data_IF_275887886201
#
_entry.id   IF_275887886201
#
_cell.length_a   1.000
_cell.length_b   1.000
_cell.length_c   1.000
_cell.angle_alpha   90.00
_cell.angle_beta   90.00
_cell.angle_gamma   90.00
#
_symmetry.space_group_name_H-M   'P 1'
#
loop_
_entity.id
_entity.type
_entity.pdbx_description
1 polymer ?
#
# COMPACT_ATOMS: atom_id res chain seq x y z
N UNK A 1 -33.35 11.28 2.89
CA UNK A 1 -31.69 11.68 3.26
C UNK A 1 -31.57 13.20 2.93
N UNK A 2 -31.49 14.00 2.78
CA UNK A 2 -31.21 15.23 1.77
C UNK A 2 -30.03 15.25 0.88
N UNK A 3 -30.01 15.96 0.21
CA UNK A 3 -29.13 15.83 -1.21
C UNK A 3 -28.22 16.92 -1.13
N UNK A 4 -28.14 17.69 -0.07
CA UNK A 4 -26.93 18.33 0.89
C UNK A 4 -26.00 17.73 1.64
N UNK A 5 -26.43 16.63 2.27
CA UNK A 5 -26.02 15.58 3.35
C UNK A 5 -25.43 15.12 2.78
N UNK A 6 -26.01 14.47 1.21
CA UNK A 6 -25.23 13.09 0.22
C UNK A 6 -24.17 14.48 -0.42
N UNK A 7 -24.60 15.19 -0.88
CA UNK A 7 -23.09 15.90 -1.17
C UNK A 7 -21.83 16.37 -0.34
N UNK A 8 -22.21 16.52 0.80
CA UNK A 8 -20.99 16.91 1.57
C UNK A 8 -20.19 15.51 1.73
N UNK A 9 -20.95 14.27 2.34
CA UNK A 9 -20.14 12.94 2.27
C UNK A 9 -19.53 12.53 1.02
N UNK A 10 -20.14 12.42 0.19
CA UNK A 10 -19.43 12.26 -1.42
C UNK A 10 -18.17 13.55 -1.31
N UNK A 11 -18.57 14.82 -0.99
CA UNK A 11 -17.00 16.13 -1.38
C UNK A 11 -16.20 14.97 -0.44
N UNK A 12 -16.11 14.86 0.75
CA UNK A 12 -15.59 14.46 1.39
C UNK A 12 -14.28 13.48 1.42
N UNK A 13 -14.51 12.57 0.64
CA UNK A 13 -13.17 11.41 -0.36
C UNK A 13 -12.69 12.70 -0.77
N UNK A 14 -13.02 13.09 -1.82
CA UNK A 14 -11.96 14.18 -2.93
C UNK A 14 -11.25 15.09 -2.05
N UNK A 15 -11.72 15.52 -0.82
CA UNK A 15 -10.94 16.32 -0.13
C UNK A 15 -9.96 16.19 0.67
N UNK A 16 -10.34 15.21 1.40
CA UNK A 16 -9.16 14.08 2.53
C UNK A 16 -8.00 13.68 1.23
N UNK A 17 -8.60 13.02 -0.01
CA UNK A 17 -7.68 12.55 -0.72
C UNK A 17 -6.76 13.82 -1.50
N UNK A 18 -6.91 14.82 -1.73
CA UNK A 18 -6.19 16.14 -2.10
C UNK A 18 -5.40 16.21 -0.84
N UNK A 19 -6.03 16.86 -0.02
CA UNK A 19 -5.18 17.08 1.16
C UNK A 19 -4.08 16.16 1.48
N UNK A 20 -4.11 15.20 1.24
CA UNK A 20 -3.42 13.68 1.71
C UNK A 20 -2.44 13.94 0.01
N UNK A 21 -2.65 14.17 -0.55
CA UNK A 21 -1.84 14.04 -1.91
C UNK A 21 -0.86 15.28 -2.09
N UNK A 22 -1.73 16.66 -1.47
CA UNK A 22 -0.62 17.49 -1.26
C UNK A 22 0.61 17.65 -0.08
N UNK A 23 0.09 16.74 0.72
CA UNK A 23 0.96 16.63 2.04
C UNK A 23 2.48 15.87 1.31
N UNK A 24 1.81 14.32 1.03
CA UNK A 24 2.82 13.81 0.34
C UNK A 24 3.51 14.17 -0.99
N UNK A 25 3.01 14.65 -1.74
CA UNK A 25 4.00 15.63 -2.74
C UNK A 25 4.50 16.16 -2.08
N UNK A 26 4.42 17.70 -1.16
CA UNK A 26 5.12 18.40 -0.67
C UNK A 26 6.19 17.51 0.73
N UNK A 27 5.97 16.32 1.26
CA UNK A 27 7.43 15.85 1.41
C UNK A 27 8.43 15.30 0.61
N UNK A 28 7.69 14.44 -0.69
CA UNK A 28 8.41 13.88 -1.69
C UNK A 28 9.43 14.96 -2.29
N UNK A 29 8.52 16.24 -2.51
CA UNK A 29 9.61 17.30 -3.47
C UNK A 29 11.01 17.80 -2.23
N UNK A 30 10.31 18.03 -0.75
CA UNK A 30 11.38 18.31 0.13
C UNK A 30 12.37 17.43 0.73
N UNK A 31 12.12 16.01 0.40
CA UNK A 31 13.18 15.27 0.84
C UNK A 31 13.60 14.29 0.30
N UNK A 32 13.08 14.32 -1.35
CA UNK A 32 13.31 13.50 -2.63
C UNK A 32 12.43 12.46 -2.76
N UNK A 33 12.36 12.00 -3.84
CA UNK A 33 11.00 11.04 -4.31
C UNK A 33 11.86 9.72 -3.63
N UNK A 34 12.95 9.34 -3.59
CA UNK A 34 13.20 7.93 -3.49
C UNK A 34 13.36 7.45 -2.02
N UNK A 35 13.62 8.60 -0.97
CA UNK A 35 14.29 8.65 0.27
C UNK A 35 12.42 8.91 0.65
N UNK A 36 11.52 9.31 0.59
CA UNK A 36 9.86 9.09 0.65
C UNK A 36 8.91 7.81 0.64
N UNK A 37 9.57 7.48 -0.32
CA UNK A 37 9.56 5.84 -1.25
C UNK A 37 9.73 4.60 -0.36
N UNK A 38 10.89 4.46 0.22
CA UNK A 38 11.36 3.95 1.52
C UNK A 38 10.66 3.93 2.51
N UNK A 39 10.46 5.39 2.91
CA UNK A 39 9.65 5.58 4.33
C UNK A 39 8.07 5.30 3.93
N UNK A 40 7.20 5.66 2.88
CA UNK A 40 6.37 4.46 2.66
C UNK A 40 6.37 3.41 3.01
N UNK A 41 7.20 2.53 2.44
CA UNK A 41 6.85 1.09 2.44
C UNK A 41 7.59 0.61 4.02
N UNK A 42 8.35 1.44 4.45
CA UNK A 42 8.29 0.53 5.83
C UNK A 42 7.05 1.19 6.72
N UNK A 43 6.51 2.08 6.59
CA UNK A 43 5.01 2.43 6.66
C UNK A 43 3.81 1.53 7.01
N UNK A 44 3.84 1.61 5.07
CA UNK A 44 2.92 -0.05 4.93
C UNK A 44 3.48 -1.40 5.59
N UNK A 45 4.44 -1.56 5.69
CA UNK A 45 5.03 -3.28 6.10
C UNK A 45 4.96 -3.12 7.64
N UNK A 46 4.90 -2.10 8.20
CA UNK A 46 4.31 -1.71 9.56
C UNK A 46 2.87 -1.70 10.10
N UNK A 47 2.71 -1.06 9.07
CA UNK A 47 1.03 -1.50 9.14
C UNK A 47 0.03 -2.45 8.68
N UNK A 48 0.47 -3.28 8.02
CA UNK A 48 0.32 -4.78 7.77
C UNK A 48 0.84 -5.79 8.57
N UNK A 49 2.29 -5.74 8.79
CA UNK A 49 2.39 -6.38 9.83
C UNK A 49 1.31 -6.08 11.53
N UNK A 50 1.40 -4.87 11.66
CA UNK A 50 0.69 -4.42 13.15
C UNK A 50 -1.26 -4.77 12.84
N UNK A 51 -1.76 -5.29 11.47
CA UNK A 51 -3.00 -5.63 11.00
C UNK A 51 -2.73 -7.39 11.82
N UNK A 52 -1.59 -8.15 11.21
CA UNK A 52 -1.76 -9.22 11.56
C UNK A 52 -1.97 -10.14 12.99
N UNK A 53 -1.13 -8.84 13.57
CA UNK A 53 -1.36 -8.86 14.86
C UNK A 53 -2.54 -8.63 15.84
N UNK A 54 -3.41 -7.81 15.29
CA UNK A 54 -4.50 -6.76 15.40
C UNK A 54 -5.75 -7.92 15.68
N UNK A 55 -5.29 -8.88 14.60
CA UNK A 55 -6.34 -10.21 14.27
C UNK A 55 -6.45 -10.42 15.80
N UNK A 56 -5.30 -10.63 16.15
CA UNK A 56 -5.33 -11.93 17.55
C UNK A 56 -5.14 -11.18 19.24
N UNK A 57 -4.37 -9.98 18.95
CA UNK A 57 -3.89 -9.50 20.64
C UNK A 57 -5.10 -8.09 20.83
N UNK A 58 -5.08 -7.26 19.72
CA UNK A 58 -5.13 -5.67 20.08
C UNK A 58 -6.85 -5.12 20.03
N UNK A 59 -7.72 -5.80 19.32
CA UNK A 59 -9.28 -5.86 18.94
C UNK A 59 -9.19 -4.66 18.10
N UNK A 60 -10.40 -4.01 18.05
CA UNK A 60 -10.84 -3.25 17.30
C UNK A 60 -10.04 -1.95 17.08
N UNK A 61 -9.45 -1.56 18.34
CA UNK A 61 -8.32 -0.15 18.66
C UNK A 61 -7.17 -0.41 17.92
N UNK A 62 -6.53 -1.49 17.80
CA UNK A 62 -5.19 -1.92 16.98
C UNK A 62 -5.90 -1.91 15.78
N UNK A 63 -6.42 -2.46 15.24
CA UNK A 63 -7.05 -2.20 14.16
C UNK A 63 -7.43 -1.61 13.30
N UNK A 64 -7.85 -0.24 14.10
CA UNK A 64 -8.00 1.44 13.63
C UNK A 64 -6.56 2.02 13.08
N UNK A 65 -5.52 1.49 14.01
CA UNK A 65 -4.61 2.46 14.25
C UNK A 65 -3.62 1.53 12.76
N UNK A 66 -3.76 0.12 12.91
CA UNK A 66 -3.01 -0.73 11.87
C UNK A 66 -3.68 -0.13 10.58
N UNK A 67 -4.94 -0.14 10.45
CA UNK A 67 -5.17 0.53 9.13
C UNK A 67 -4.97 2.19 8.63
N UNK A 68 -4.66 2.97 9.68
CA UNK A 68 -4.40 4.14 9.52
C UNK A 68 -2.71 4.15 8.63
N UNK A 69 -2.23 3.37 9.68
CA UNK A 69 -0.73 3.11 9.33
C UNK A 69 -0.50 3.15 7.84
N UNK A 70 -0.90 2.11 7.38
CA UNK A 70 -1.18 1.37 6.41
C UNK A 70 -1.62 2.25 4.97
N UNK A 71 -3.09 2.76 4.90
CA UNK A 71 -3.29 4.11 4.49
C UNK A 71 -2.16 5.31 4.22
N UNK A 72 -1.75 5.65 5.16
CA UNK A 72 -0.81 7.35 5.03
C UNK A 72 0.28 6.03 4.41
N UNK A 73 1.28 5.06 5.02
CA UNK A 73 2.48 4.38 4.50
C UNK A 73 2.07 3.98 2.75
N UNK A 74 0.77 3.71 1.91
CA UNK A 74 0.35 3.37 1.09
C UNK A 74 0.40 4.60 -0.02
N UNK A 75 -0.38 6.09 0.78
CA UNK A 75 -0.47 7.36 -0.40
C UNK A 75 1.08 7.63 -0.21
N UNK A 76 1.47 8.03 0.82
CA UNK A 76 3.30 8.26 0.75
C UNK A 76 3.89 7.57 -0.49
N UNK A 77 3.96 6.07 -0.47
CA UNK A 77 4.65 5.16 -1.09
C UNK A 77 4.00 5.36 -3.15
N UNK A 78 3.04 5.87 -2.90
CA UNK A 78 2.51 5.74 -4.00
C UNK A 78 2.81 7.31 -4.91
N UNK A 79 2.67 8.66 -4.11
CA UNK A 79 2.88 9.65 -4.27
C UNK A 79 4.81 9.95 -4.89
N UNK A 80 5.21 8.82 -3.61
CA UNK A 80 6.68 8.96 -4.33
C UNK A 80 7.16 8.17 -5.13
N UNK A 81 7.14 6.93 -5.34
CA UNK A 81 6.60 5.88 -6.29
C UNK A 81 6.80 6.51 -8.11
N UNK A 82 5.86 7.35 -8.36
CA UNK A 82 5.11 8.25 -9.29
C UNK A 82 6.22 8.85 -9.63
N UNK A 83 6.50 10.05 -8.75
CA UNK A 83 7.92 11.01 -8.61
C UNK A 83 8.95 10.69 -9.28
N UNK A 84 9.63 9.17 -8.85
CA UNK A 84 10.80 8.61 -9.03
C UNK A 84 10.78 7.71 -10.22
N UNK A 85 9.43 7.86 -10.92
CA UNK A 85 9.71 6.79 -12.02
C UNK A 85 9.82 8.10 -13.32
N UNK A 86 9.22 9.18 -12.71
CA UNK A 86 8.96 10.31 -13.67
C UNK A 86 10.32 10.98 -13.99
N UNK A 87 11.02 11.22 -12.30
CA UNK A 87 12.45 11.71 -12.95
C UNK A 87 13.10 11.52 -13.91
N UNK A 88 13.94 12.39 -14.63
CA UNK A 88 14.98 12.13 -15.36
C UNK A 88 13.30 11.62 -17.43
N UNK A 89 12.34 11.50 -17.37
CA UNK A 89 11.61 11.24 -18.18
C UNK A 89 11.48 12.33 -19.13
N UNK A 90 11.95 12.43 -20.88
CA UNK A 90 11.90 13.96 -21.73
C UNK A 90 10.27 13.48 -21.81
N UNK A 91 9.59 14.86 -22.28
CA UNK A 91 8.49 15.57 -22.44
C UNK A 91 7.75 14.25 -23.17
N UNK A 92 7.95 14.15 -24.41
CA UNK A 92 7.84 13.27 -25.47
C UNK A 92 7.24 12.06 -24.70
N UNK A 93 8.42 11.22 -24.02
CA UNK A 93 8.32 10.05 -23.57
C UNK A 93 6.95 9.56 -22.37
N UNK A 94 7.06 10.38 -21.35
CA UNK A 94 5.94 11.03 -20.01
C UNK A 94 4.75 10.16 -20.21
N UNK A 95 3.89 10.43 -21.42
CA UNK A 95 2.91 9.45 -21.77
C UNK A 95 3.30 7.61 -21.38
N UNK A 96 3.84 7.34 -22.46
CA UNK A 96 4.37 5.66 -22.60
C UNK A 96 4.95 5.40 -21.18
N UNK A 97 5.40 6.31 -20.49
CA UNK A 97 6.51 5.65 -19.44
C UNK A 97 4.75 6.00 -18.42
N UNK A 98 4.14 7.10 -17.93
CA UNK A 98 3.04 6.83 -17.27
C UNK A 98 1.86 5.83 -17.84
N UNK A 99 1.91 5.42 -18.73
CA UNK A 99 0.88 4.52 -19.39
C UNK A 99 1.35 3.25 -18.47
N UNK A 100 2.73 2.69 -19.60
CA UNK A 100 2.93 1.68 -18.56
C UNK A 100 2.95 1.34 -16.55
N UNK A 101 3.60 2.17 -16.01
CA UNK A 101 3.07 2.33 -14.60
C UNK A 101 1.95 2.27 -14.22
N UNK A 102 0.57 3.07 -14.74
CA UNK A 102 -0.41 2.72 -14.72
C UNK A 102 -1.18 1.45 -15.00
N UNK A 103 -0.33 0.78 -16.15
CA UNK A 103 -0.76 -0.56 -16.89
C UNK A 103 0.22 -1.77 -15.67
N UNK A 104 0.97 -1.64 -15.20
CA UNK A 104 1.91 -2.28 -14.19
C UNK A 104 1.26 -2.56 -12.84
N UNK A 105 0.17 -1.42 -12.51
CA UNK A 105 -0.23 -1.50 -11.48
C UNK A 105 -1.73 -1.77 -11.39
N UNK A 106 -2.12 -1.79 -12.63
CA UNK A 106 -3.66 -2.21 -12.31
C UNK A 106 -3.54 -3.88 -12.58
N UNK A 107 -2.21 -4.47 -13.22
CA UNK A 107 -2.17 -6.04 -13.26
C UNK A 107 -1.53 -6.50 -11.68
N UNK A 108 -1.04 -5.56 -11.15
CA UNK A 108 -0.88 -5.58 -9.33
C UNK A 108 -1.85 -5.55 -8.77
N UNK A 109 -3.37 -4.83 -8.88
CA UNK A 109 -4.49 -4.94 -8.42
C UNK A 109 -5.05 -6.26 -8.49
N UNK A 110 -4.99 -6.38 -10.11
CA UNK A 110 -5.64 -7.70 -10.61
C UNK A 110 -5.35 -8.97 -9.66
N UNK A 111 -4.04 -8.97 -10.01
CA UNK A 111 -3.15 -10.16 -9.18
C UNK A 111 -3.42 -10.33 -8.20
N UNK A 112 -2.84 -9.18 -7.32
CA UNK A 112 -2.57 -8.97 -5.96
C UNK A 112 -4.15 -9.58 -5.37
N UNK A 113 -5.14 -8.84 -5.82
CA UNK A 113 -6.35 -8.89 -4.50
C UNK A 113 -7.01 -10.52 -5.56
N UNK A 114 -6.92 -11.18 -6.44
CA UNK A 114 -6.92 -12.62 -6.65
C UNK A 114 -6.22 -13.31 -5.54
N UNK A 115 -4.72 -13.16 -5.83
CA UNK A 115 -3.92 -13.95 -4.50
C UNK A 115 -4.43 -13.77 -3.50
N UNK A 116 -4.72 -12.62 -2.75
CA UNK A 116 -4.84 -12.38 -1.31
C UNK A 116 -6.13 -12.58 -0.82
N UNK A 117 -7.41 -12.95 -1.99
CA UNK A 117 -8.63 -13.39 -1.46
C UNK A 117 -8.30 -15.12 -1.80
N UNK A 118 -7.47 -15.58 -2.89
CA UNK A 118 -7.33 -17.07 -2.47
C UNK A 118 -6.50 -17.70 -1.06
N UNK A 119 -5.62 -16.79 -0.72
CA UNK A 119 -4.94 -16.95 0.46
C UNK A 119 -6.16 -17.03 1.56
N UNK A 120 -6.72 -16.04 1.57
CA UNK A 120 -7.68 -15.91 2.48
C UNK A 120 -8.91 -17.27 2.89
N UNK A 121 -9.37 -17.52 1.54
CA UNK A 121 -9.92 -18.63 1.40
C UNK A 121 -9.30 -20.29 1.70
N UNK A 122 -8.18 -20.66 1.49
CA UNK A 122 -7.22 -21.93 1.56
C UNK A 122 -7.04 -21.42 2.99
N UNK A 123 -7.14 -20.80 3.69
CA UNK A 123 -6.57 -20.25 5.39
C UNK A 123 -7.91 -20.04 6.07
N UNK A 124 -8.95 -20.09 5.75
CA UNK A 124 -10.00 -20.29 6.46
C UNK A 124 -11.13 -21.46 6.09
N UNK A 125 -10.73 -22.23 5.61
CA UNK A 125 -11.20 -23.17 4.44
C UNK A 125 -11.60 -24.36 5.72
N UNK A 126 -10.96 -24.37 6.66
CA UNK A 126 -11.46 -25.66 8.16
C UNK A 126 -12.35 -25.29 9.32
N UNK A 127 -12.76 -24.08 8.90
CA UNK A 127 -13.43 -23.52 9.94
C UNK A 127 -15.17 -23.03 9.41
N UNK A 128 -15.93 -23.82 8.60
CA UNK A 128 -17.30 -23.61 8.45
C UNK A 128 -18.27 -24.08 9.38
N UNK A 129 -19.16 -23.51 10.08
CA UNK A 129 -19.38 -24.31 11.19
C UNK A 129 -21.62 -24.28 10.20
N UNK A 130 -21.66 -25.56 10.20
CA UNK A 130 -23.18 -25.61 9.50
C UNK A 130 -22.87 -24.59 7.81
N UNK A 131 -24.32 -24.50 7.35
CA UNK A 131 -24.63 -24.23 6.09
C UNK A 131 -24.10 -22.62 5.97
N UNK A 132 -23.06 -22.70 5.62
CA UNK A 132 -22.21 -21.36 4.66
C UNK A 132 -21.88 -20.15 5.97
N UNK A 133 -21.53 -20.55 6.91
CA UNK A 133 -21.07 -19.63 8.21
C UNK A 133 -19.76 -19.80 8.18
N UNK A 134 -18.86 -19.23 7.78
CA UNK A 134 -17.81 -19.17 8.59
C UNK A 134 -17.63 -18.52 10.08
N UNK A 135 -16.91 -19.33 10.74
CA UNK A 135 -16.77 -19.51 12.08
C UNK A 135 -15.56 -18.22 12.27
N UNK A 136 -15.92 -17.21 13.70
CA UNK A 136 -15.24 -16.04 13.94
C UNK A 136 -13.58 -16.13 13.66
N UNK A 137 -13.37 -17.56 14.12
CA UNK A 137 -12.06 -17.80 14.55
C UNK A 137 -11.29 -18.34 12.94
N UNK A 138 -11.55 -19.08 12.49
CA UNK A 138 -11.34 -19.14 11.07
C UNK A 138 -10.80 -17.82 10.17
N UNK A 139 -12.33 -16.96 9.86
CA UNK A 139 -11.97 -15.68 9.53
C UNK A 139 -11.03 -14.80 10.33
N UNK A 140 -10.55 -14.71 11.21
CA UNK A 140 -9.54 -14.57 11.84
C UNK A 140 -8.46 -15.04 11.25
N UNK A 141 -7.73 -15.94 11.23
CA UNK A 141 -7.06 -17.13 11.21
C UNK A 141 -6.77 -16.41 9.36
N UNK A 142 -7.73 -16.66 8.42
CA UNK A 142 -7.44 -16.02 7.05
C UNK A 142 -7.17 -14.77 6.86
N UNK A 143 -7.89 -13.64 7.81
CA UNK A 143 -7.20 -12.36 7.52
C UNK A 143 -5.71 -12.18 8.08
N UNK A 144 -5.34 -13.27 9.05
CA UNK A 144 -3.97 -13.08 9.94
C UNK A 144 -3.02 -13.47 8.50
N UNK A 145 -3.53 -14.53 8.08
CA UNK A 145 -2.16 -15.25 7.12
C UNK A 145 -2.15 -14.21 6.07
N UNK A 146 -3.25 -13.62 5.08
CA UNK A 146 -3.38 -12.77 4.23
C UNK A 146 -2.55 -11.38 4.47
N UNK A 147 -2.75 -11.19 5.80
CA UNK A 147 -1.83 -10.05 6.42
C UNK A 147 -0.75 -10.33 6.09
N UNK A 148 0.20 -11.52 6.93
CA UNK A 148 1.45 -11.96 6.98
C UNK A 148 2.04 -12.08 5.73
N UNK A 149 1.20 -12.63 4.62
CA UNK A 149 1.57 -12.69 3.38
C UNK A 149 2.34 -11.48 2.58
N UNK A 150 0.98 -10.45 2.95
CA UNK A 150 1.02 -8.87 2.33
C UNK A 150 2.47 -8.24 2.81
N UNK A 151 2.64 -8.49 4.79
CA UNK A 151 4.00 -7.86 5.70
C UNK A 151 4.86 -8.60 4.31
N UNK A 152 5.08 -9.46 4.05
CA UNK A 152 6.50 -10.39 3.52
C UNK A 152 6.61 -9.84 1.80
N UNK A 153 5.47 -9.37 1.20
CA UNK A 153 5.63 -8.94 -0.31
C UNK A 153 5.81 -7.23 0.38
N UNK A 154 5.57 -6.69 1.18
CA UNK A 154 5.85 -5.54 1.54
C UNK A 154 7.59 -5.45 1.92
N UNK A 155 7.74 -6.21 2.48
CA UNK A 155 9.31 -6.27 3.04
C UNK A 155 10.21 -6.86 1.94
N UNK A 156 9.78 -7.33 0.72
CA UNK A 156 10.10 -8.03 -0.53
C UNK A 156 10.72 -6.62 -1.66
N UNK A 157 9.52 -5.64 -1.68
CA UNK A 157 9.42 -4.57 -2.53
C UNK A 157 10.38 -3.58 -1.46
N UNK A 158 10.41 -3.34 -0.16
CA UNK A 158 11.15 -2.44 0.76
C UNK A 158 12.55 -3.26 0.18
N UNK A 159 12.78 -4.50 0.47
CA UNK A 159 14.24 -4.93 0.18
C UNK A 159 14.89 -4.38 -1.32
N UNK A 160 14.04 -4.70 -2.37
CA UNK A 160 14.83 -4.11 -3.77
C UNK A 160 14.12 -2.60 -3.61
N UNK A 161 13.70 -1.88 -3.04
CA UNK A 161 14.03 -0.07 -2.95
C UNK A 161 15.16 0.06 -2.29
N UNK A 162 15.46 -0.44 -1.29
CA UNK A 162 16.87 -0.49 -0.92
C UNK A 162 18.08 -0.55 -1.27
N UNK A 163 17.89 -2.08 -2.61
CA UNK A 163 18.95 -2.45 -3.15
C UNK A 163 19.05 -1.32 -4.49
N UNK A 164 18.22 -0.89 -4.93
CA UNK A 164 18.06 0.43 -6.56
C UNK A 164 18.96 1.56 -5.03
N UNK A 165 18.82 1.44 -4.21
CA UNK A 165 19.11 2.82 -3.77
C UNK A 165 20.67 2.63 -3.67
N UNK A 166 21.79 1.56 -3.52
CA UNK A 166 22.92 1.34 -3.31
C UNK A 166 23.07 1.09 -4.37
N UNK A 167 22.51 0.84 -5.36
CA UNK A 167 23.15 0.48 -6.80
C UNK A 167 23.37 2.17 -7.36
N UNK A 168 22.27 2.84 -7.03
CA UNK A 168 22.46 4.29 -8.09
C UNK A 168 23.65 5.52 -7.48
N UNK A 169 23.83 5.16 -6.21
CA UNK A 169 24.97 5.65 -5.03
C UNK A 169 26.42 5.07 -5.13
N UNK A 170 26.43 4.44 -6.20
CA UNK A 170 27.76 3.35 -6.48
C UNK A 170 28.36 3.74 -7.70
N UNK A 171 27.05 3.96 -8.74
CA UNK A 171 27.16 4.26 -10.01
C UNK A 171 27.97 6.14 -9.79
N UNK A 172 27.21 7.12 -9.24
CA UNK A 172 28.13 8.17 -8.82
C UNK A 172 29.34 8.57 -8.42
N UNK A 173 29.34 7.60 -7.17
CA UNK A 173 30.78 7.37 -6.55
C UNK A 173 31.91 7.22 -7.13
N UNK A 174 31.65 6.56 -8.62
CA UNK A 174 32.84 5.38 -9.80
C UNK A 174 32.83 7.20 -10.81
N UNK A 175 31.70 7.50 -10.87
CA UNK A 175 32.28 8.60 -12.19
C UNK A 175 32.69 10.21 -11.20
N UNK A 176 32.53 10.47 -10.06
CA UNK A 176 33.80 11.32 -9.49
C UNK A 176 35.08 11.16 -9.29
#
# INVERSE_FOLDING_TARGET
LDAAMVGAVLSTGPLVSTLSALVAGRLTDRFGAHRMMVAGLLSLTTGTFLLSLAMTRFGIAGYIVAITVTCIGYALFQTSNNAAVMTGVDAGQRGVVSGLLNLSRNLGLITGASLMGAIFAVASAEGHEGIGLLSSEAAARGMQVTFQTATVLALAALFLALLSARATGRAESRAS
#
